data_IF_553686157169
#
_entry.id   IF_553686157169
#
_cell.length_a   1.000
_cell.length_b   1.000
_cell.length_c   1.000
_cell.angle_alpha   90.00
_cell.angle_beta   90.00
_cell.angle_gamma   90.00
#
_symmetry.space_group_name_H-M   'P 1'
#
loop_
_entity.id
_entity.type
_entity.pdbx_description
1 polymer ?
#
# COMPACT_ATOMS: atom_id res chain seq x y z
N UNK A 1 8.38 22.62 -15.99
CA UNK A 1 8.21 21.57 -15.02
C UNK A 1 6.83 21.09 -14.88
N UNK A 2 7.27 19.58 -15.16
CA UNK A 2 6.03 18.66 -15.15
C UNK A 2 4.81 19.44 -14.02
N UNK A 3 3.30 19.37 -14.00
CA UNK A 3 2.83 19.83 -12.69
C UNK A 3 2.34 18.53 -12.37
N UNK A 4 3.48 18.38 -10.92
CA UNK A 4 3.02 16.94 -9.81
C UNK A 4 1.77 17.40 -9.48
N UNK A 5 0.90 16.60 -9.89
CA UNK A 5 -0.24 16.41 -8.84
C UNK A 5 -0.22 15.28 -7.72
N UNK A 6 -0.29 15.92 -7.06
CA UNK A 6 -0.02 15.29 -5.43
C UNK A 6 -1.59 14.93 -4.89
N UNK A 7 -2.23 14.00 -4.66
CA UNK A 7 -3.76 14.11 -3.95
C UNK A 7 -3.35 13.23 -2.70
N UNK A 8 -3.62 14.21 -1.50
CA UNK A 8 -3.36 13.71 0.19
C UNK A 8 -4.60 12.35 0.22
N UNK A 9 -5.55 12.76 -0.59
CA UNK A 9 -6.40 11.51 -0.42
C UNK A 9 -6.32 10.09 -1.87
N UNK A 10 -6.66 9.15 -1.60
CA UNK A 10 -6.78 8.04 -2.48
C UNK A 10 -7.80 8.44 -3.44
N UNK A 11 -7.58 8.14 -4.69
CA UNK A 11 -8.79 8.44 -5.61
C UNK A 11 -9.09 6.96 -6.22
N UNK A 12 -8.90 5.81 -5.50
CA UNK A 12 -9.87 4.66 -5.78
C UNK A 12 -9.15 4.47 -7.25
N UNK A 13 -7.92 4.56 -7.92
CA UNK A 13 -7.59 4.41 -8.92
C UNK A 13 -7.00 3.05 -9.07
N UNK A 14 -6.44 2.78 -8.08
CA UNK A 14 -5.85 1.05 -7.47
C UNK A 14 -4.20 1.29 -8.33
N UNK A 15 -3.30 2.10 -8.76
CA UNK A 15 -2.34 2.44 -9.10
C UNK A 15 -1.15 1.81 -8.34
N UNK A 16 -1.33 2.47 -7.35
CA UNK A 16 -0.29 2.22 -5.56
C UNK A 16 -0.60 0.75 -5.19
N UNK A 17 -2.00 0.25 -5.43
CA UNK A 17 -1.85 -1.20 -4.80
C UNK A 17 -2.32 -2.32 -6.01
N UNK A 18 -1.82 -2.26 -6.83
CA UNK A 18 -1.74 -3.04 -7.72
C UNK A 18 -0.18 -3.53 -8.31
N UNK A 19 -0.20 -4.84 -9.09
CA UNK A 19 1.35 -5.26 -9.17
C UNK A 19 2.27 -4.91 -8.62
N UNK A 20 2.85 -5.45 -7.72
CA UNK A 20 3.55 -5.46 -6.42
C UNK A 20 3.72 -4.36 -6.03
N UNK A 21 3.09 -3.75 -4.80
CA UNK A 21 2.86 -2.83 -4.35
C UNK A 21 4.49 -2.20 -3.32
N UNK A 22 4.80 -3.11 -3.19
CA UNK A 22 6.06 -2.94 -1.76
C UNK A 22 5.73 -2.40 -0.90
N UNK A 23 4.54 -2.39 -0.47
CA UNK A 23 4.01 -1.46 0.79
C UNK A 23 5.08 -2.10 2.10
N UNK A 24 6.32 -1.04 2.11
CA UNK A 24 6.96 -1.19 3.52
C UNK A 24 6.32 -0.69 4.83
N UNK A 25 6.66 -1.17 6.11
CA UNK A 25 5.37 -0.83 7.31
C UNK A 25 6.55 -1.00 8.37
N UNK A 26 6.34 -0.33 9.59
CA UNK A 26 7.20 -0.18 10.53
C UNK A 26 6.15 -0.65 11.84
N UNK A 27 6.86 -0.81 12.78
CA UNK A 27 5.98 -1.32 14.04
C UNK A 27 4.99 -0.85 14.45
N UNK A 28 5.09 0.77 14.54
CA UNK A 28 3.91 1.43 14.56
C UNK A 28 2.66 1.00 13.57
N UNK A 29 2.89 1.27 12.18
CA UNK A 29 1.75 0.96 11.05
C UNK A 29 1.42 -0.66 11.03
N UNK A 30 2.10 -1.44 11.85
CA UNK A 30 2.04 -2.96 12.27
C UNK A 30 0.89 -2.80 13.03
N UNK A 31 1.16 -2.19 13.83
CA UNK A 31 0.31 -2.16 15.24
C UNK A 31 -0.85 -1.53 15.44
N UNK A 32 -1.15 -0.74 14.14
CA UNK A 32 -2.21 0.23 14.03
C UNK A 32 -3.19 -0.75 12.64
N UNK A 33 -2.36 -1.87 12.22
CA UNK A 33 -3.29 -2.58 11.17
C UNK A 33 -3.65 -3.55 11.63
N UNK A 34 -2.86 -4.58 13.01
CA UNK A 34 -3.70 -5.52 13.82
C UNK A 34 -4.97 -4.89 14.64
N UNK A 35 -4.48 -3.42 15.31
CA UNK A 35 -5.74 -3.02 16.26
C UNK A 35 -6.92 -2.87 14.93
N UNK A 36 -6.72 -2.62 13.44
CA UNK A 36 -8.19 -2.36 12.67
C UNK A 36 -8.46 -3.52 12.01
N UNK A 37 -7.58 -4.57 11.36
CA UNK A 37 -8.20 -5.66 11.35
C UNK A 37 -8.32 -6.85 12.09
N UNK A 38 -7.97 -6.58 12.91
CA UNK A 38 -7.72 -7.99 14.38
C UNK A 38 -7.05 -9.06 14.13
N UNK A 39 -6.38 -9.04 12.90
CA UNK A 39 -6.00 -9.84 12.68
C UNK A 39 -3.87 -10.11 13.02
N UNK A 40 -3.50 -11.22 13.48
CA UNK A 40 -1.68 -10.77 13.97
C UNK A 40 -0.98 -10.47 12.26
N UNK A 41 0.09 -9.78 12.91
CA UNK A 41 0.82 -9.21 12.02
C UNK A 41 1.55 -10.17 10.77
N UNK A 42 1.59 -11.41 11.35
CA UNK A 42 2.09 -12.41 10.28
C UNK A 42 1.31 -13.03 9.46
N UNK A 43 0.53 -12.38 9.61
CA UNK A 43 -1.37 -12.65 8.78
C UNK A 43 -1.16 -11.80 7.50
N UNK A 44 -0.50 -10.46 7.42
CA UNK A 44 -0.18 -9.59 6.84
C UNK A 44 0.86 -8.75 6.12
N UNK A 45 1.59 -9.24 6.91
CA UNK A 45 3.46 -9.31 6.32
C UNK A 45 3.73 -10.15 6.20
N UNK A 46 5.03 -9.76 5.31
CA UNK A 46 6.30 -10.50 4.82
C UNK A 46 7.66 -9.72 5.59
N UNK A 47 8.60 -10.23 6.69
CA UNK A 47 9.64 -9.77 7.14
C UNK A 47 10.57 -9.95 5.70
N UNK A 48 11.49 -8.37 5.83
CA UNK A 48 12.17 -7.93 4.79
C UNK A 48 13.57 -8.83 4.80
N UNK A 49 13.68 -8.95 6.19
CA UNK A 49 15.23 -9.95 6.73
C UNK A 49 15.19 -10.90 7.55
N UNK A 50 16.14 -11.93 8.05
CA UNK A 50 15.93 -12.44 9.27
C UNK A 50 15.24 -12.48 10.38
N UNK A 51 15.39 -10.83 10.87
CA UNK A 51 14.75 -9.95 11.78
C UNK A 51 13.47 -8.96 12.02
N UNK A 52 13.21 -8.83 13.19
CA UNK A 52 12.21 -7.61 13.12
C UNK A 52 12.92 -6.36 12.60
N UNK A 53 14.12 -6.04 13.06
CA UNK A 53 14.50 -4.82 13.11
C UNK A 53 14.43 -4.60 11.21
N UNK A 54 15.14 -5.54 10.01
CA UNK A 54 15.06 -4.94 8.86
C UNK A 54 13.67 -4.39 8.48
N UNK A 55 12.87 -4.43 9.11
CA UNK A 55 11.65 -4.08 7.94
C UNK A 55 10.90 -5.15 7.57
N UNK A 56 9.49 -4.69 7.14
CA UNK A 56 8.38 -5.54 6.90
C UNK A 56 7.45 -5.39 5.63
N UNK A 57 7.11 -6.01 5.02
CA UNK A 57 6.39 -5.71 3.50
C UNK A 57 4.96 -6.15 3.56
N UNK A 58 4.13 -5.56 3.47
CA UNK A 58 2.59 -5.91 3.32
C UNK A 58 2.53 -6.95 2.48
N UNK A 59 2.02 -8.02 2.79
CA UNK A 59 1.97 -9.31 2.12
C UNK A 59 0.63 -8.81 0.34
N UNK A 60 1.13 -9.63 -0.42
CA UNK A 60 0.49 -9.57 -2.01
C UNK A 60 -0.41 -10.58 -1.99
N UNK A 61 -1.49 -10.33 -2.66
CA UNK A 61 -2.36 -11.68 -3.14
C UNK A 61 -1.70 -12.55 -4.23
N UNK A 62 -2.10 -13.30 -4.65
CA UNK A 62 -1.34 -14.28 -5.43
C UNK A 62 -1.04 -13.80 -7.50
N UNK A 63 -2.20 -13.17 -7.33
CA UNK A 63 -2.60 -11.85 -8.78
C UNK A 63 -1.01 -10.43 -8.56
N UNK A 64 -0.61 -10.49 -6.97
CA UNK A 64 0.45 -9.29 -7.02
C UNK A 64 -0.09 -8.33 -6.15
N UNK A 65 -1.23 -8.38 -6.21
CA UNK A 65 -1.88 -6.79 -6.02
C UNK A 65 -2.31 -6.95 -4.41
N UNK A 66 -1.92 -5.32 -3.65
CA UNK A 66 -2.13 -5.50 -2.14
C UNK A 66 -3.50 -6.63 -1.24
N UNK A 67 -3.03 -6.86 -0.37
CA UNK A 67 -3.86 -8.24 0.18
C UNK A 67 -5.37 -7.57 0.69
N UNK A 68 -4.75 -5.91 1.34
CA UNK A 68 -6.09 -4.94 1.23
C UNK A 68 -6.90 -4.58 -0.22
N UNK A 69 -6.28 -4.01 -0.93
CA UNK A 69 -7.20 -4.21 -2.25
C UNK A 69 -8.32 -4.42 -2.41
N UNK A 70 -9.44 -4.10 -2.64
CA UNK A 70 -10.84 -4.67 -2.52
C UNK A 70 -11.30 -4.34 -4.13
N UNK A 71 -11.78 -5.26 -5.23
CA UNK A 71 -12.26 -4.79 -6.53
C UNK A 71 -13.49 -4.97 -6.39
N UNK A 72 -14.58 -4.52 -7.00
CA UNK A 72 -15.86 -4.70 -6.69
C UNK A 72 -16.52 -4.24 -8.23
N UNK A 73 -16.96 -4.59 -9.05
CA UNK A 73 -17.14 -4.14 -10.40
C UNK A 73 -16.57 -2.78 -10.76
N UNK A 74 -14.92 -3.67 -11.13
CA UNK A 74 -14.09 -2.45 -11.74
C UNK A 74 -13.39 -1.29 -10.47
N UNK A 75 -14.21 -1.05 -9.45
CA UNK A 75 -14.00 -0.05 -8.45
C UNK A 75 -12.82 -0.73 -7.47
N UNK A 76 -11.93 0.44 -7.39
CA UNK A 76 -10.93 -0.23 -6.48
C UNK A 76 -11.46 0.59 -5.30
N UNK A 77 -11.04 -0.16 -3.75
CA UNK A 77 -11.31 0.52 -2.34
C UNK A 77 -10.09 -0.39 -1.81
N UNK A 78 -9.94 0.46 -0.58
CA UNK A 78 -8.71 0.02 0.18
C UNK A 78 -9.41 -0.76 1.71
N UNK A 79 -9.37 -1.81 1.90
CA UNK A 79 -9.69 -2.08 3.29
C UNK A 79 -9.52 -1.87 4.53
N UNK A 80 -7.97 -1.02 4.50
CA UNK A 80 -7.92 -0.72 5.57
C UNK A 80 -7.29 0.89 5.49
N UNK A 81 -8.74 1.64 4.69
CA UNK A 81 -8.34 2.93 4.64
C UNK A 81 -7.53 3.51 5.66
N UNK A 82 -8.12 3.50 6.84
CA UNK A 82 -8.29 4.22 8.03
C UNK A 82 -6.92 3.90 8.91
N UNK A 83 -5.94 2.81 8.54
CA UNK A 83 -4.85 1.85 8.97
C UNK A 83 -3.57 2.03 7.69
N UNK A 84 -4.31 2.75 6.60
CA UNK A 84 -2.82 2.52 5.74
C UNK A 84 -1.93 3.22 6.39
N UNK A 85 -0.75 2.80 5.93
CA UNK A 85 0.48 3.05 5.91
C UNK A 85 1.36 4.21 5.65
N UNK A 86 1.97 5.13 5.65
CA UNK A 86 2.46 6.38 5.66
C UNK A 86 2.55 6.30 3.99
N UNK A 87 3.30 5.31 3.80
CA UNK A 87 3.50 5.18 2.09
C UNK A 87 2.55 5.56 1.29
N UNK A 88 1.37 4.26 2.01
CA UNK A 88 0.09 4.71 1.72
C UNK A 88 -0.32 5.88 1.52
N UNK A 89 -0.34 6.77 2.47
CA UNK A 89 -1.14 8.20 2.61
C UNK A 89 -0.70 9.10 1.62
N UNK A 90 0.69 9.04 1.84
CA UNK A 90 1.82 10.26 0.73
C UNK A 90 1.97 9.54 -0.52
N UNK A 91 1.14 8.62 -1.16
CA UNK A 91 1.57 8.27 -2.54
C UNK A 91 1.08 8.93 -3.28
N UNK A 92 1.60 9.74 -4.46
CA UNK A 92 3.61 8.81 -4.83
C UNK A 92 4.35 10.13 -4.04
N UNK A 93 5.32 8.72 -3.24
CA UNK A 93 6.31 9.59 -2.28
C UNK A 93 7.50 9.86 -3.22
N UNK A 94 8.33 9.01 -4.23
CA UNK A 94 9.25 9.22 -5.04
C UNK A 94 9.26 9.46 -6.39
N UNK A 95 10.06 9.89 -7.08
CA UNK A 95 10.07 10.25 -8.43
C UNK A 95 9.76 8.82 -9.16
N UNK A 96 10.25 7.64 -9.03
CA UNK A 96 9.36 6.44 -9.42
C UNK A 96 8.08 6.12 -9.30
N UNK A 97 7.62 6.61 -8.31
CA UNK A 97 6.03 6.77 -8.00
C UNK A 97 5.39 7.42 -8.75
N UNK A 98 5.99 8.44 -9.19
CA UNK A 98 5.39 9.14 -9.53
C UNK A 98 5.49 9.28 -11.02
N UNK A 99 6.75 8.90 -11.68
CA UNK A 99 6.55 8.14 -13.19
C UNK A 99 5.44 7.04 -13.35
N UNK A 100 5.18 6.13 -12.51
CA UNK A 100 4.21 4.71 -12.21
C UNK A 100 2.75 5.09 -12.36
N UNK A 101 3.09 6.32 -11.46
CA UNK A 101 1.08 6.97 -11.60
C UNK A 101 0.97 7.21 -12.74
N UNK A 102 2.13 8.33 -13.13
CA UNK A 102 1.77 9.31 -14.68
C UNK A 102 1.38 8.47 -16.35
N UNK A 103 2.49 6.87 -15.89
CA UNK A 103 1.96 6.38 -16.78
C UNK A 103 0.95 5.06 -16.86
N UNK A 104 0.18 5.16 -15.72
CA UNK A 104 -0.47 3.93 -14.98
C UNK A 104 -1.86 4.72 -14.96
N UNK A 105 -2.00 5.44 -15.15
CA UNK A 105 -3.49 6.28 -15.38
C UNK A 105 -4.15 6.13 -16.19
N UNK A 106 -5.64 5.21 -15.50
CA UNK A 106 -6.46 5.17 -16.99
C UNK A 106 -7.18 6.37 -17.16
#
# INVERSE_FOLDING_TARGET
MENKISSLTCQNCGICCRNFPFVEVNDREMTALENFTKLHRNEFTDPMGPTYADGHFLKTKANGDCLFLKVDDGHFSCGVYEARADICRNYPVNEHHWKWCNENRI
#
